data_IF_254722519283
#
_entry.id   IF_254722519283
#
_cell.length_a   1.000
_cell.length_b   1.000
_cell.length_c   1.000
_cell.angle_alpha   90.00
_cell.angle_beta   90.00
_cell.angle_gamma   90.00
#
_symmetry.space_group_name_H-M   'P 1'
#
loop_
_entity.id
_entity.type
_entity.pdbx_description
1 polymer ?
#
# COMPACT_ATOMS: atom_id res chain seq x y z
N UNK A 1 16.93 -33.66 37.12
CA UNK A 1 18.04 -32.83 36.48
C UNK A 1 18.59 -33.48 35.31
N UNK A 2 18.38 -32.60 34.22
CA UNK A 2 18.94 -32.83 32.86
C UNK A 2 20.44 -32.23 33.19
N UNK A 3 21.05 -33.32 32.39
CA UNK A 3 22.11 -32.99 31.93
C UNK A 3 22.57 -32.11 31.10
N UNK A 4 24.19 -32.08 31.35
CA UNK A 4 24.71 -30.77 30.33
C UNK A 4 24.45 -30.81 28.61
N UNK A 5 24.27 -32.02 28.34
CA UNK A 5 24.52 -32.38 26.90
C UNK A 5 22.79 -32.18 26.39
N UNK A 6 22.14 -32.82 27.69
CA UNK A 6 20.73 -32.35 27.37
C UNK A 6 20.27 -30.77 27.09
N UNK A 7 20.83 -29.71 27.64
CA UNK A 7 20.89 -28.71 27.85
C UNK A 7 21.29 -28.14 26.72
N UNK A 8 22.85 -28.55 26.07
CA UNK A 8 22.96 -28.21 24.94
C UNK A 8 22.53 -28.46 23.48
N UNK A 9 21.86 -29.58 23.50
CA UNK A 9 21.20 -30.11 22.20
C UNK A 9 19.80 -29.12 22.73
N UNK A 10 19.33 -28.79 23.41
CA UNK A 10 17.89 -27.95 23.58
C UNK A 10 18.39 -26.64 22.84
N UNK A 11 18.89 -26.28 23.47
CA UNK A 11 20.28 -24.96 23.00
C UNK A 11 20.17 -24.87 21.51
N UNK A 12 21.08 -26.30 21.02
CA UNK A 12 21.37 -25.56 19.77
C UNK A 12 19.74 -26.16 18.55
N UNK A 13 19.14 -26.98 19.30
CA UNK A 13 17.98 -27.21 18.70
C UNK A 13 16.73 -25.72 17.93
N UNK A 14 16.93 -25.02 19.58
CA UNK A 14 16.20 -23.63 19.76
C UNK A 14 16.71 -22.27 18.80
N UNK A 15 18.54 -22.68 18.73
CA UNK A 15 19.00 -21.71 17.79
C UNK A 15 18.84 -22.00 16.31
N UNK A 16 18.68 -23.38 16.11
CA UNK A 16 18.31 -23.53 14.59
C UNK A 16 16.85 -23.30 13.99
N UNK A 17 15.76 -23.17 14.99
CA UNK A 17 14.67 -23.12 14.90
C UNK A 17 14.84 -21.46 14.73
N UNK A 18 15.11 -20.80 15.71
CA UNK A 18 15.60 -19.18 15.62
C UNK A 18 15.69 -18.33 14.32
N UNK A 19 17.24 -19.31 14.20
CA UNK A 19 17.82 -18.96 12.84
C UNK A 19 16.71 -19.10 11.86
N UNK A 20 15.83 -20.63 11.25
CA UNK A 20 14.89 -20.07 10.09
C UNK A 20 13.86 -19.25 10.70
N UNK A 21 13.34 -18.96 11.46
CA UNK A 21 12.80 -18.30 11.88
C UNK A 21 12.62 -16.41 11.12
N UNK A 22 14.04 -16.16 11.97
CA UNK A 22 14.65 -14.90 11.30
C UNK A 22 14.90 -15.15 9.85
N UNK A 23 15.38 -15.76 9.35
CA UNK A 23 15.27 -16.10 7.80
C UNK A 23 14.01 -15.80 6.97
N UNK A 24 12.65 -16.60 7.54
CA UNK A 24 11.38 -15.97 7.30
C UNK A 24 11.22 -14.94 7.64
N UNK A 25 10.94 -13.69 8.65
CA UNK A 25 11.02 -12.61 8.61
C UNK A 25 11.75 -12.01 7.70
N UNK A 26 13.07 -11.84 7.23
CA UNK A 26 13.66 -11.34 6.58
C UNK A 26 12.97 -10.95 5.25
N UNK A 27 12.41 -12.62 4.84
CA UNK A 27 12.21 -12.79 3.51
C UNK A 27 10.70 -12.01 3.34
N UNK A 28 9.89 -12.12 4.24
CA UNK A 28 9.05 -10.99 4.48
C UNK A 28 9.12 -10.35 4.12
N UNK A 29 9.70 -9.24 4.74
CA UNK A 29 10.18 -8.04 5.14
C UNK A 29 10.56 -7.41 3.21
N UNK A 30 11.49 -8.22 2.71
CA UNK A 30 12.15 -7.93 1.27
C UNK A 30 10.94 -8.06 0.57
N UNK A 31 10.28 -8.88 0.83
CA UNK A 31 8.64 -9.24 -0.08
C UNK A 31 7.98 -7.72 0.25
N UNK A 32 7.82 -7.69 1.34
CA UNK A 32 6.80 -5.88 1.94
C UNK A 32 7.69 -4.67 1.35
N UNK A 33 9.10 -4.86 1.56
CA UNK A 33 9.77 -3.56 0.97
C UNK A 33 9.70 -3.45 -0.88
N UNK A 34 9.65 -4.51 -1.35
CA UNK A 34 9.49 -4.92 -3.12
C UNK A 34 8.18 -4.08 -3.07
N UNK A 35 7.10 -4.47 -2.27
CA UNK A 35 5.16 -4.56 -3.00
C UNK A 35 5.61 -2.66 -2.34
N UNK A 36 6.24 -2.50 -1.34
CA UNK A 36 5.85 -0.82 -1.01
C UNK A 36 6.43 0.05 -1.54
N UNK A 37 7.72 0.13 -2.67
CA UNK A 37 8.07 0.37 -3.73
C UNK A 37 7.60 0.74 -4.99
N UNK A 38 7.09 -0.55 -5.00
CA UNK A 38 5.99 -0.54 -6.25
C UNK A 38 4.48 0.05 -6.30
N UNK A 39 4.13 0.25 -5.06
CA UNK A 39 2.92 1.10 -4.88
C UNK A 39 3.62 2.26 -5.22
N UNK A 40 4.50 2.93 -4.32
CA UNK A 40 4.82 4.62 -4.29
C UNK A 40 5.21 4.49 -6.08
N UNK A 41 5.81 3.90 -6.84
CA UNK A 41 6.04 3.88 -8.12
C UNK A 41 4.41 3.85 -9.03
N UNK A 42 3.63 3.29 -8.50
CA UNK A 42 2.23 3.45 -9.38
C UNK A 42 1.90 4.78 -8.90
N UNK A 43 1.62 4.92 -7.74
CA UNK A 43 1.33 5.97 -7.03
C UNK A 43 1.78 7.36 -7.95
N UNK A 44 3.29 7.46 -7.75
CA UNK A 44 3.86 8.59 -8.63
C UNK A 44 3.20 8.50 -10.03
N UNK A 45 3.34 7.59 -10.76
CA UNK A 45 2.84 7.41 -11.70
C UNK A 45 1.28 7.85 -12.17
N UNK A 46 0.47 7.80 -11.18
CA UNK A 46 -0.86 8.05 -10.98
C UNK A 46 -1.09 9.80 -11.14
N UNK A 47 -0.14 10.46 -10.20
CA UNK A 47 0.12 11.96 -9.92
C UNK A 47 -0.07 12.44 -11.20
N UNK A 48 1.69 11.93 -11.90
CA UNK A 48 1.90 12.24 -13.15
C UNK A 48 0.83 11.87 -14.33
N UNK A 49 0.25 11.21 -14.56
CA UNK A 49 -0.96 11.19 -15.14
C UNK A 49 -2.65 12.10 -15.00
N UNK A 50 -2.70 12.12 -13.92
CA UNK A 50 -3.80 13.46 -13.53
C UNK A 50 -3.02 14.55 -13.84
N UNK A 51 -1.93 14.88 -13.24
CA UNK A 51 -1.14 16.18 -13.93
C UNK A 51 -1.31 16.26 -15.22
N UNK A 52 -0.84 15.38 -15.93
CA UNK A 52 -1.02 15.70 -17.43
C UNK A 52 -2.04 16.09 -18.05
N UNK A 53 -3.13 14.98 -17.47
CA UNK A 53 -4.37 15.51 -17.84
C UNK A 53 -5.29 16.62 -18.10
N UNK A 54 -4.57 17.29 -16.97
CA UNK A 54 -4.71 18.63 -17.09
C UNK A 54 -6.10 19.57 -15.97
N UNK A 55 -6.93 18.60 -15.76
CA UNK A 55 -8.18 19.10 -15.30
C UNK A 55 -8.06 19.32 -13.85
N UNK A 56 -8.39 20.26 -13.23
CA UNK A 56 -8.69 20.58 -12.25
C UNK A 56 -9.43 18.89 -11.11
N UNK A 57 -10.33 18.40 -11.83
CA UNK A 57 -10.91 17.39 -11.33
C UNK A 57 -9.69 16.53 -10.95
N UNK A 58 -8.87 16.03 -11.95
CA UNK A 58 -8.24 14.82 -11.95
C UNK A 58 -6.93 14.60 -11.41
N UNK A 59 -6.90 16.16 -10.92
CA UNK A 59 -5.87 16.62 -9.35
C UNK A 59 -6.37 16.33 -8.61
N UNK A 60 -7.35 16.94 -7.87
CA UNK A 60 -8.37 16.85 -7.04
C UNK A 60 -8.52 15.24 -6.85
N UNK A 61 -8.75 14.65 -7.94
CA UNK A 61 -9.20 13.02 -7.14
C UNK A 61 -7.67 12.56 -7.07
N UNK A 62 -6.36 12.90 -7.62
CA UNK A 62 -5.04 12.48 -7.00
C UNK A 62 -4.79 12.86 -5.33
N UNK A 63 -5.19 14.04 -4.73
CA UNK A 63 -5.05 14.08 -3.91
C UNK A 63 -6.07 13.73 -2.87
N UNK A 64 -7.07 13.78 -3.41
CA UNK A 64 -8.36 12.57 -2.47
C UNK A 64 -8.14 11.28 -2.02
N UNK A 65 -7.46 10.51 -3.13
CA UNK A 65 -7.02 9.57 -3.01
C UNK A 65 -5.73 9.14 -2.39
N UNK A 66 -4.81 10.13 -2.00
CA UNK A 66 -3.62 10.23 -1.15
C UNK A 66 -4.28 10.65 0.09
N UNK A 67 -5.52 11.31 0.50
CA UNK A 67 -5.55 11.80 1.75
C UNK A 67 -6.86 10.79 2.63
N UNK A 68 -7.36 9.56 1.63
CA UNK A 68 -7.63 8.66 1.50
C UNK A 68 -7.10 7.89 2.29
N UNK A 69 -6.17 7.35 2.03
CA UNK A 69 -5.60 5.83 2.03
C UNK A 69 -4.13 5.84 2.19
N UNK A 70 -3.07 7.24 1.87
CA UNK A 70 -1.63 7.26 2.01
C UNK A 70 -1.36 7.61 3.23
N UNK A 71 -1.71 9.27 3.16
CA UNK A 71 -1.17 10.06 3.75
C UNK A 71 -1.74 9.92 5.16
N UNK A 72 -1.03 10.26 6.32
CA UNK A 72 -1.13 10.46 7.62
C UNK A 72 -1.26 11.71 8.48
N UNK A 73 -2.38 12.44 9.18
CA UNK A 73 -3.33 11.29 9.97
C UNK A 73 -4.47 11.28 9.01
N UNK A 74 -4.94 9.88 9.00
CA UNK A 74 -6.49 9.56 8.18
C UNK A 74 -7.55 10.98 8.83
N UNK A 75 -7.59 10.75 7.53
CA UNK A 75 -9.13 11.92 7.53
C UNK A 75 -10.63 11.07 7.22
N UNK A 76 -11.66 11.55 7.96
CA UNK A 76 -13.06 11.34 7.48
C UNK A 76 -13.33 11.73 6.10
N UNK A 77 -14.06 10.86 5.09
CA UNK A 77 -14.54 11.67 4.20
C UNK A 77 -15.32 12.76 4.35
N UNK A 78 -15.89 13.47 5.42
CA UNK A 78 -16.31 14.25 5.77
C UNK A 78 -15.24 15.75 6.28
N UNK A 79 -13.99 15.70 6.79
CA UNK A 79 -12.70 16.25 6.73
C UNK A 79 -12.25 16.26 5.09
N UNK A 80 -12.24 15.78 4.84
CA UNK A 80 -11.29 15.71 2.42
C UNK A 80 -12.55 16.44 2.24
N UNK A 81 -13.66 16.18 2.53
CA UNK A 81 -15.41 17.03 2.04
C UNK A 81 -14.75 18.54 2.32
N UNK A 82 -14.72 18.93 3.53
CA UNK A 82 -14.15 19.71 4.00
C UNK A 82 -13.09 20.81 3.49
N UNK A 83 -11.90 19.99 3.41
CA UNK A 83 -11.14 20.50 2.93
C UNK A 83 -10.40 21.17 1.58
N UNK A 84 -11.46 20.58 0.49
CA UNK A 84 -11.48 20.31 -0.74
C UNK A 84 -13.06 21.61 -1.19
N UNK A 85 -13.55 21.77 -0.26
CA UNK A 85 -14.74 22.35 -0.61
C UNK A 85 -15.69 21.85 -1.75
N UNK A 86 -15.66 20.60 -1.42
CA UNK A 86 -16.73 19.54 -2.13
C UNK A 86 -17.60 19.22 -1.44
N UNK A 87 -18.52 18.22 -1.90
CA UNK A 87 -19.52 17.12 -1.57
C UNK A 87 -18.68 16.03 -1.08
N UNK A 88 -19.98 15.38 -0.13
CA UNK A 88 -19.17 14.12 0.38
C UNK A 88 -19.36 12.68 -0.84
N UNK A 89 -20.61 13.26 -1.54
CA UNK A 89 -20.67 12.54 -2.85
C UNK A 89 -19.58 12.23 -4.04
N UNK A 90 -18.97 13.63 -4.09
CA UNK A 90 -18.03 13.93 -4.79
C UNK A 90 -17.01 13.38 -4.72
N UNK A 91 -16.63 13.09 -3.20
CA UNK A 91 -15.43 12.44 -2.56
C UNK A 91 -15.41 11.09 -2.71
N UNK A 92 -16.69 10.33 -2.83
CA UNK A 92 -16.81 9.15 -2.96
C UNK A 92 -16.64 9.15 -5.10
N UNK A 93 -17.23 9.88 -5.47
CA UNK A 93 -17.18 9.54 -7.05
C UNK A 93 -15.56 9.84 -7.39
N UNK A 94 -15.01 10.70 -6.47
CA UNK A 94 -13.67 10.92 -7.01
C UNK A 94 -13.02 9.27 -6.74
N UNK A 95 -12.78 8.61 -5.50
CA UNK A 95 -12.19 7.41 -5.36
C UNK A 95 -12.92 6.41 -6.22
N UNK A 96 -13.81 6.45 -6.33
CA UNK A 96 -14.77 5.31 -7.52
C UNK A 96 -13.91 5.63 -9.05
N UNK A 97 -13.94 6.74 -9.45
CA UNK A 97 -13.07 7.39 -10.48
C UNK A 97 -11.72 6.83 -10.60
N UNK A 98 -10.96 6.83 -9.41
CA UNK A 98 -9.53 6.06 -9.47
C UNK A 98 -9.38 4.79 -9.09
N UNK A 99 -10.40 3.75 -9.19
CA UNK A 99 -10.20 2.63 -9.33
C UNK A 99 -9.47 2.09 -10.82
N UNK A 100 -10.20 2.29 -11.53
CA UNK A 100 -9.78 1.75 -13.01
C UNK A 100 -8.54 2.16 -13.71
N UNK A 101 -8.11 3.36 -13.65
CA UNK A 101 -6.61 4.04 -13.89
C UNK A 101 -5.60 3.30 -12.80
N UNK A 102 -5.84 3.16 -11.37
CA UNK A 102 -4.99 2.74 -10.79
C UNK A 102 -4.95 0.73 -10.71
N UNK A 103 -5.96 0.03 -11.02
CA UNK A 103 -6.00 -1.13 -11.00
C UNK A 103 -4.89 -1.29 -12.57
N UNK A 104 -5.19 -0.61 -13.90
CA UNK A 104 -4.54 -0.82 -14.86
C UNK A 104 -2.82 -0.71 -14.38
N UNK A 105 -2.25 0.62 -13.52
CA UNK A 105 -0.62 0.58 -13.11
C UNK A 105 -0.57 -0.44 -12.23
N UNK A 106 -1.20 -1.00 -11.41
CA UNK A 106 -0.91 -2.08 -10.49
C UNK A 106 -1.05 -3.29 -10.99
N UNK A 107 -2.01 -3.52 -11.63
CA UNK A 107 -2.01 -4.62 -12.40
C UNK A 107 -2.15 -4.96 -13.59
N UNK A 108 -1.87 -4.26 -14.83
CA UNK A 108 -1.64 -3.96 -15.53
C UNK A 108 -3.64 -3.51 -16.53
N UNK A 109 -2.99 -3.72 -17.92
CA UNK A 109 -4.54 -3.10 -18.40
C UNK A 109 -5.69 -4.33 -18.65
N UNK A 110 -4.78 -5.65 -18.67
CA UNK A 110 -6.23 -7.19 -18.68
C UNK A 110 -6.88 -6.72 -17.45
N UNK A 111 -6.42 -6.43 -16.45
CA UNK A 111 -7.13 -6.79 -15.04
C UNK A 111 -7.95 -5.91 -15.19
N UNK A 112 -7.73 -4.93 -15.82
CA UNK A 112 -9.10 -3.61 -16.15
C UNK A 112 -10.51 -4.20 -17.15
N UNK A 113 -10.13 -5.23 -18.25
CA UNK A 113 -10.68 -5.36 -19.04
C UNK A 113 -11.16 -6.86 -18.65
N UNK A 114 -10.59 -7.80 -17.81
CA UNK A 114 -11.35 -8.87 -17.36
C UNK A 114 -12.37 -8.26 -15.95
N UNK A 115 -12.73 -7.16 -15.13
CA UNK A 115 -13.24 -6.60 -14.23
C UNK A 115 -14.53 -6.32 -14.96
#
# INVERSE_FOLDING_TARGET
KESAASILDGLESYTRDDSLYIESIKRSQERTLIILAHIEKMLDLYRVWCQQNGTEEDVRRYEVVMETYIREPKKSVQEIAGTFGIERRTVYKDLNAAIQPLTALFFGIDAVKAA
#
